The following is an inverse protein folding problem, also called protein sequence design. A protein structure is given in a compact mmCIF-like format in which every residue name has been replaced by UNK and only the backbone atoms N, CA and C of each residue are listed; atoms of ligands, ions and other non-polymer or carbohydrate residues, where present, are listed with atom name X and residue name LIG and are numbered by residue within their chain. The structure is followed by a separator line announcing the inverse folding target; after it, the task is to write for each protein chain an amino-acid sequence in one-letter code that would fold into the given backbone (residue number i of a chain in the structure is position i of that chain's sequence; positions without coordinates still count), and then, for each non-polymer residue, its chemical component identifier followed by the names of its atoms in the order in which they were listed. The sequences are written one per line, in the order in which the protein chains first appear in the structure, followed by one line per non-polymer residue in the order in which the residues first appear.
data_IF_480922184341
#
_entry.id   IF_480922184341
#
_cell.length_a   1.000
_cell.length_b   1.000
_cell.length_c   1.000
_cell.angle_alpha   90.00
_cell.angle_beta   90.00
_cell.angle_gamma   90.00
#
_symmetry.space_group_name_H-M   'P 1'
#
loop_
_entity.id
_entity.type
_entity.pdbx_description
1 polymer ?
#
# COMPACT_ATOMS: atom_id res chain seq x y z
N UNK A 1 40.09 -53.20 18.64
CA UNK A 1 40.54 -53.37 17.07
C UNK A 1 39.82 -53.19 15.92
N UNK A 2 39.89 -52.83 14.75
CA UNK A 2 38.52 -53.15 14.01
C UNK A 2 38.10 -54.47 14.00
N UNK A 3 39.14 -55.45 13.95
CA UNK A 3 38.60 -56.72 13.81
C UNK A 3 37.39 -57.24 14.77
N UNK A 4 37.83 -56.75 16.39
CA UNK A 4 37.18 -56.77 16.91
C UNK A 4 35.77 -56.39 17.04
N UNK A 5 35.70 -55.05 16.41
CA UNK A 5 34.55 -54.48 15.94
C UNK A 5 33.45 -55.07 15.02
N UNK A 6 34.22 -55.78 14.05
CA UNK A 6 33.78 -56.54 12.70
C UNK A 6 32.85 -57.77 13.32
N UNK A 7 33.58 -58.89 14.02
CA UNK A 7 33.78 -60.08 14.74
C UNK A 7 32.21 -59.36 15.13
N UNK A 8 32.46 -58.62 16.75
CA UNK A 8 30.82 -58.21 17.23
C UNK A 8 29.87 -58.03 16.61
N UNK A 9 29.94 -57.21 15.55
CA UNK A 9 29.07 -57.01 14.43
C UNK A 9 28.40 -57.94 13.23
N UNK A 10 28.91 -59.12 13.17
CA UNK A 10 28.64 -60.47 12.39
C UNK A 10 27.60 -60.95 13.60
N UNK A 11 28.69 -61.04 14.58
CA UNK A 11 27.63 -61.80 15.81
C UNK A 11 26.44 -61.32 16.06
N UNK A 12 25.99 -60.03 16.26
CA UNK A 12 24.88 -59.66 16.72
C UNK A 12 23.94 -59.68 15.61
N UNK A 13 24.55 -58.95 14.14
CA UNK A 13 23.76 -58.88 12.96
C UNK A 13 23.00 -59.76 12.17
N UNK A 14 24.20 -60.97 12.16
CA UNK A 14 23.61 -61.93 10.98
C UNK A 14 22.04 -62.62 10.55
N UNK A 15 21.33 -62.49 11.57
CA UNK A 15 20.14 -62.75 11.57
C UNK A 15 19.33 -61.43 11.19
N UNK A 16 19.83 -60.11 11.33
CA UNK A 16 19.24 -58.84 10.45
C UNK A 16 18.61 -58.95 8.80
N UNK A 17 17.55 -58.68 8.78
CA UNK A 17 17.51 -58.86 7.07
C UNK A 17 18.36 -58.17 5.97
N UNK A 18 18.67 -56.37 6.51
CA UNK A 18 19.33 -55.93 6.27
C UNK A 18 20.39 -55.64 5.96
N UNK A 19 21.33 -57.04 7.12
CA UNK A 19 22.65 -57.05 7.37
C UNK A 19 23.51 -57.91 6.52
N UNK A 20 24.46 -57.89 6.06
CA UNK A 20 24.94 -58.84 4.89
C UNK A 20 26.26 -58.49 5.00
N UNK A 21 26.61 -60.17 5.64
CA UNK A 21 28.07 -61.01 5.62
C UNK A 21 29.38 -60.39 4.36
N UNK A 22 28.75 -60.64 3.61
CA UNK A 22 29.44 -60.50 2.12
C UNK A 22 29.27 -61.45 1.28
N UNK A 23 29.29 -61.50 0.26
CA UNK A 23 29.13 -62.29 -1.02
C UNK A 23 30.11 -63.10 -0.89
N UNK A 24 31.72 -63.15 -0.78
CA UNK A 24 32.60 -63.28 -0.96
C UNK A 24 33.19 -63.87 0.77
N UNK A 25 33.57 -65.01 0.91
CA UNK A 25 33.84 -65.69 2.11
C UNK A 25 35.11 -65.01 2.87
N UNK A 26 36.38 -64.69 1.55
CA UNK A 26 37.31 -64.06 2.06
C UNK A 26 37.30 -62.86 2.15
N UNK A 27 36.32 -61.70 2.24
CA UNK A 27 36.24 -60.50 2.33
C UNK A 27 35.46 -60.51 4.00
N UNK A 28 35.34 -61.87 4.80
CA UNK A 28 34.39 -61.36 5.81
C UNK A 28 35.16 -60.86 6.66
N UNK A 29 35.96 -61.12 7.20
CA UNK A 29 37.36 -60.15 7.99
C UNK A 29 37.64 -59.10 8.33
N UNK A 30 37.20 -58.57 6.84
CA UNK A 30 37.62 -57.43 6.34
C UNK A 30 36.14 -56.31 5.87
N UNK A 31 35.06 -56.59 5.69
CA UNK A 31 34.10 -56.12 5.09
C UNK A 31 32.88 -56.40 5.62
N UNK A 32 31.58 -55.44 5.92
CA UNK A 32 30.47 -56.18 5.78
C UNK A 32 29.91 -55.29 5.04
N UNK A 33 28.14 -55.55 4.78
CA UNK A 33 27.68 -54.49 4.39
C UNK A 33 26.19 -54.57 4.62
N UNK A 34 25.21 -53.19 4.25
CA UNK A 34 23.98 -53.20 4.70
C UNK A 34 22.94 -53.29 2.91
N UNK A 35 21.80 -53.31 3.10
CA UNK A 35 20.81 -53.40 2.53
C UNK A 35 20.02 -52.09 2.40
N UNK A 36 20.48 -50.55 1.83
CA UNK A 36 20.06 -49.41 1.70
C UNK A 36 18.69 -49.88 0.91
N UNK A 37 18.54 -48.26 1.19
CA UNK A 37 16.95 -48.10 0.71
C UNK A 37 17.48 -48.03 -1.46
N UNK A 38 18.71 -47.73 -1.67
CA UNK A 38 19.33 -47.13 -3.05
C UNK A 38 20.05 -48.59 -3.23
N UNK A 39 20.56 -49.94 -2.46
CA UNK A 39 20.91 -50.91 -2.57
C UNK A 39 21.91 -51.77 -1.80
N UNK A 40 22.87 -52.59 -2.08
CA UNK A 40 23.74 -53.12 -1.29
C UNK A 40 24.78 -52.28 -1.16
N UNK A 41 25.45 -51.85 -0.21
CA UNK A 41 27.03 -51.22 -0.03
C UNK A 41 27.92 -52.04 0.51
N UNK A 42 28.96 -52.44 0.58
CA UNK A 42 29.67 -53.13 0.94
C UNK A 42 30.66 -51.81 1.86
N UNK A 43 31.37 -52.39 3.28
CA UNK A 43 32.10 -51.32 4.01
C UNK A 43 33.05 -52.31 4.35
N UNK A 44 33.97 -51.50 4.27
CA UNK A 44 35.89 -52.20 4.49
C UNK A 44 35.66 -50.90 5.77
N UNK A 45 36.48 -52.60 6.87
CA UNK A 45 36.04 -51.81 8.42
C UNK A 45 37.41 -51.27 8.99
N UNK A 46 38.59 -51.40 7.87
CA UNK A 46 40.48 -50.84 8.18
C UNK A 46 40.01 -49.31 8.42
N UNK A 47 40.36 -49.26 10.06
CA UNK A 47 40.47 -47.92 10.59
C UNK A 47 39.35 -47.35 11.05
N UNK A 48 37.91 -48.16 11.02
CA UNK A 48 36.85 -47.79 11.48
C UNK A 48 36.84 -46.86 12.95
N UNK A 49 37.20 -47.76 14.13
CA UNK A 49 37.68 -47.42 15.37
C UNK A 49 38.62 -46.15 15.78
N UNK A 50 39.37 -46.29 15.12
CA UNK A 50 40.35 -44.82 15.06
C UNK A 50 39.81 -44.03 14.55
N UNK A 51 39.33 -43.77 13.59
CA UNK A 51 38.01 -42.26 12.65
C UNK A 51 37.13 -41.88 13.67
N UNK A 52 36.43 -43.29 14.30
CA UNK A 52 35.64 -42.90 15.45
C UNK A 52 36.15 -42.42 16.44
N UNK A 53 37.16 -42.49 17.16
CA UNK A 53 37.58 -41.85 18.66
C UNK A 53 38.31 -40.94 18.09
N UNK A 54 38.34 -40.15 16.81
CA UNK A 54 38.72 -38.89 17.08
C UNK A 54 39.70 -38.93 17.35
N UNK A 55 40.97 -39.19 18.14
CA UNK A 55 41.61 -39.22 19.10
C UNK A 55 42.70 -38.01 18.96
N UNK A 56 42.90 -36.62 19.20
CA UNK A 56 43.41 -35.66 18.68
C UNK A 56 44.70 -35.51 20.33
N UNK A 57 45.66 -35.40 20.08
CA UNK A 57 46.69 -34.63 20.88
C UNK A 57 46.46 -33.43 21.69
N UNK A 58 46.11 -33.27 22.77
CA UNK A 58 46.09 -31.91 23.51
C UNK A 58 47.03 -30.81 23.50
N UNK A 59 48.22 -32.01 23.35
CA UNK A 59 49.92 -30.98 23.32
C UNK A 59 49.99 -30.36 21.94
N UNK A 60 49.15 -30.74 20.79
CA UNK A 60 49.17 -29.80 19.68
C UNK A 60 48.15 -28.87 19.52
N UNK A 61 47.05 -28.33 20.34
CA UNK A 61 46.13 -27.10 20.43
C UNK A 61 46.58 -26.73 21.67
N UNK A 62 47.49 -26.96 23.08
CA UNK A 62 48.01 -26.08 23.51
C UNK A 62 48.80 -25.31 22.90
N UNK A 63 49.81 -25.97 21.89
CA UNK A 63 51.04 -25.64 21.13
C UNK A 63 50.28 -24.67 20.37
N UNK A 64 49.54 -24.58 19.49
CA UNK A 64 48.37 -23.92 18.46
C UNK A 64 47.99 -22.27 19.27
N UNK A 65 47.36 -22.92 20.59
CA UNK A 65 46.65 -21.69 21.75
C UNK A 65 47.79 -20.80 21.62
N UNK A 66 49.32 -20.93 21.85
CA UNK A 66 50.54 -20.02 22.06
C UNK A 66 51.00 -19.63 20.95
N UNK A 67 50.71 -20.05 19.73
CA UNK A 67 51.08 -19.28 17.91
C UNK A 67 51.24 -17.50 18.38
N UNK A 68 51.96 -16.94 17.67
CA UNK A 68 52.01 -15.90 17.31
C UNK A 68 51.11 -15.59 16.47
N UNK A 69 50.31 -16.25 15.36
CA UNK A 69 49.04 -15.78 15.01
C UNK A 69 47.56 -15.63 15.31
N UNK A 70 47.44 -14.21 15.87
CA UNK A 70 45.78 -14.16 16.19
C UNK A 70 45.07 -15.59 15.64
N UNK A 71 44.68 -15.68 14.39
CA UNK A 71 44.08 -16.48 13.55
C UNK A 71 43.83 -18.01 13.68
N UNK A 72 45.06 -18.87 14.07
CA UNK A 72 45.46 -19.99 14.64
C UNK A 72 45.16 -20.21 16.49
N UNK A 73 45.58 -18.94 17.26
CA UNK A 73 45.08 -19.29 18.62
C UNK A 73 43.70 -19.16 18.38
N UNK A 74 42.84 -18.46 17.70
CA UNK A 74 41.38 -18.61 17.50
C UNK A 74 40.80 -19.85 17.10
N UNK A 75 41.61 -20.84 15.93
CA UNK A 75 41.21 -21.91 15.51
C UNK A 75 41.68 -22.93 16.94
N UNK A 76 42.37 -22.62 17.70
CA UNK A 76 42.66 -23.72 18.48
C UNK A 76 41.39 -23.72 20.29
N UNK A 77 40.56 -22.30 19.97
CA UNK A 77 39.54 -22.24 20.69
C UNK A 77 38.66 -23.25 20.41
N UNK A 78 38.42 -23.91 19.42
CA UNK A 78 37.48 -24.47 18.77
C UNK A 78 37.07 -26.13 19.04
N UNK A 79 38.66 -26.30 19.91
CA UNK A 79 38.98 -27.73 20.22
C UNK A 79 37.34 -28.70 20.88
N UNK A 80 37.01 -27.68 21.35
CA UNK A 80 35.09 -28.56 22.64
C UNK A 80 33.95 -27.72 22.30
N UNK A 81 33.96 -27.26 21.03
CA UNK A 81 32.53 -26.45 20.52
C UNK A 81 31.42 -27.53 20.41
N UNK A 82 32.11 -28.84 20.49
CA UNK A 82 30.97 -30.27 20.22
C UNK A 82 31.06 -30.60 21.78
N UNK A 83 31.54 -30.60 22.59
CA UNK A 83 31.49 -30.31 24.37
C UNK A 83 30.84 -29.93 24.84
N UNK A 84 30.78 -28.01 24.32
CA UNK A 84 30.02 -27.15 24.87
C UNK A 84 28.54 -27.38 25.07
N UNK A 85 28.37 -27.20 23.93
CA UNK A 85 26.48 -27.96 23.19
C UNK A 85 25.77 -28.74 24.34
N UNK A 86 26.43 -29.47 25.23
CA UNK A 86 25.94 -30.50 26.18
C UNK A 86 25.54 -29.57 27.32
N UNK A 87 26.15 -28.71 27.93
CA UNK A 87 26.62 -27.82 28.89
C UNK A 87 25.43 -26.44 29.51
N UNK A 88 24.71 -26.25 28.50
CA UNK A 88 23.98 -25.17 28.25
C UNK A 88 22.66 -25.58 28.73
N UNK A 89 22.34 -27.41 27.82
CA UNK A 89 20.97 -28.32 28.08
C UNK A 89 21.05 -28.79 30.14
N UNK A 90 21.99 -28.96 31.00
CA UNK A 90 22.14 -29.27 32.47
C UNK A 90 22.00 -28.21 33.27
N UNK A 91 21.23 -27.38 33.31
CA UNK A 91 21.01 -26.68 34.52
C UNK A 91 20.14 -27.08 35.54
N UNK A 92 19.89 -28.24 35.47
CA UNK A 92 19.19 -28.37 36.76
C UNK A 92 19.91 -29.94 37.51
N UNK A 93 19.84 -29.43 38.76
CA UNK A 93 20.65 -30.01 39.66
C UNK A 93 19.87 -31.29 40.17
N UNK A 94 20.83 -32.58 39.81
CA UNK A 94 20.59 -34.11 39.88
C UNK A 94 22.52 -34.67 39.90
N UNK A 95 21.57 -35.42 41.04
CA UNK A 95 22.41 -36.36 41.46
C UNK A 95 23.96 -36.84 40.71
N UNK A 96 25.16 -36.63 40.86
CA UNK A 96 26.02 -37.55 40.20
C UNK A 96 25.92 -38.83 40.18
N UNK A 97 25.30 -39.96 39.33
CA UNK A 97 25.18 -41.40 39.77
C UNK A 97 26.25 -41.52 39.42
N UNK A 98 27.37 -42.45 40.12
CA UNK A 98 28.70 -43.14 39.89
C UNK A 98 28.53 -44.20 38.74
N UNK A 99 28.96 -44.00 37.61
CA UNK A 99 28.66 -44.91 36.24
C UNK A 99 29.88 -44.09 35.33
N UNK A 100 31.34 -45.05 34.96
CA UNK A 100 31.84 -44.82 34.12
C UNK A 100 32.21 -43.52 33.11
N UNK A 101 33.00 -42.53 34.04
CA UNK A 101 33.26 -41.01 32.72
C UNK A 101 32.86 -41.22 31.44
N UNK A 102 31.61 -40.82 31.35
CA UNK A 102 30.84 -40.51 30.06
C UNK A 102 32.49 -40.44 28.75
N UNK A 103 32.99 -40.95 28.42
CA UNK A 103 34.23 -40.76 27.46
C UNK A 103 33.79 -39.61 26.77
N UNK A 104 35.00 -39.00 25.80
CA UNK A 104 34.97 -38.16 24.57
C UNK A 104 33.88 -38.44 23.75
N UNK A 105 33.18 -37.60 23.59
CA UNK A 105 32.12 -37.82 22.15
C UNK A 105 32.88 -38.10 20.68
N UNK A 106 32.20 -39.70 20.51
CA UNK A 106 32.60 -40.26 19.66
C UNK A 106 32.17 -39.65 17.57
N UNK A 107 32.90 -39.54 17.30
CA UNK A 107 32.52 -38.96 15.68
C UNK A 107 30.84 -39.52 15.02
N UNK A 108 30.95 -40.84 15.51
CA UNK A 108 29.31 -41.10 14.70
C UNK A 108 28.48 -40.87 16.25
N UNK A 109 28.75 -40.28 17.27
CA UNK A 109 27.69 -39.85 18.11
C UNK A 109 27.36 -38.59 17.62
N UNK A 110 28.50 -37.98 17.38
CA UNK A 110 28.36 -36.45 17.31
C UNK A 110 27.58 -36.04 15.77
N UNK A 111 27.84 -36.53 14.91
CA UNK A 111 27.52 -36.93 13.41
C UNK A 111 25.92 -37.10 13.73
N UNK A 112 24.95 -38.63 14.40
CA UNK A 112 23.95 -38.60 14.92
C UNK A 112 23.36 -37.30 15.40
N UNK A 113 23.98 -36.93 16.64
CA UNK A 113 22.95 -35.54 17.27
C UNK A 113 22.52 -34.22 15.94
N UNK A 114 23.61 -34.28 15.19
CA UNK A 114 23.38 -33.40 14.21
C UNK A 114 22.84 -33.60 13.53
N UNK A 115 22.70 -34.75 12.46
CA UNK A 115 21.37 -34.78 11.77
C UNK A 115 20.10 -35.34 12.19
N UNK A 116 19.63 -35.47 13.85
CA UNK A 116 18.90 -35.26 14.81
C UNK A 116 18.38 -33.94 14.54
N UNK A 117 19.11 -33.24 15.32
CA UNK A 117 18.93 -31.63 15.21
C UNK A 117 18.51 -30.95 13.56
N UNK A 118 18.98 -31.65 12.41
CA UNK A 118 18.40 -31.46 11.00
C UNK A 118 17.34 -31.66 11.00
N UNK A 119 16.76 -32.97 11.59
CA UNK A 119 15.60 -33.80 11.13
C UNK A 119 14.61 -33.15 11.80
N UNK A 120 14.85 -32.76 13.35
CA UNK A 120 13.84 -31.85 14.60
C UNK A 120 13.37 -30.22 12.93
N UNK A 121 14.45 -29.93 12.58
CA UNK A 121 14.23 -28.72 11.96
C UNK A 121 13.52 -29.01 10.55
N UNK A 122 13.47 -29.97 9.63
CA UNK A 122 13.03 -30.32 8.66
C UNK A 122 11.13 -31.12 8.68
N UNK A 123 11.25 -31.31 10.11
CA UNK A 123 10.10 -31.66 10.94
C UNK A 123 8.81 -30.13 11.35
N UNK A 124 9.44 -29.61 11.43
CA UNK A 124 8.92 -28.53 11.48
C UNK A 124 9.04 -27.23 10.54
N UNK A 125 9.01 -27.92 9.55
CA UNK A 125 8.58 -27.11 8.39
C UNK A 125 7.81 -27.57 7.52
N UNK A 126 7.62 -26.83 6.25
CA UNK A 126 6.59 -27.77 5.45
C UNK A 126 7.84 -27.80 3.90
N UNK A 127 8.04 -29.13 3.83
CA UNK A 127 9.22 -29.42 2.83
C UNK A 127 8.53 -29.15 1.28
N UNK A 128 9.27 -28.90 0.54
CA UNK A 128 9.78 -28.94 -0.79
C UNK A 128 10.71 -30.19 -1.21
N UNK A 129 10.51 -30.77 -2.03
CA UNK A 129 11.03 -32.45 -2.67
C UNK A 129 11.92 -31.98 -3.90
N UNK A 130 13.04 -32.03 -4.01
CA UNK A 130 13.57 -31.88 -5.32
C UNK A 130 14.44 -33.27 -5.84
N UNK A 131 14.50 -33.79 -6.79
CA UNK A 131 14.62 -34.73 -7.21
C UNK A 131 15.74 -35.21 -7.91
N UNK A 132 17.02 -35.02 -7.75
CA UNK A 132 18.13 -35.14 -9.16
C UNK A 132 18.23 -36.76 -9.77
N UNK A 133 18.49 -36.69 -10.70
CA UNK A 133 18.82 -38.21 -11.51
C UNK A 133 20.09 -37.76 -12.52
N UNK A 134 20.58 -38.90 -12.28
CA UNK A 134 21.96 -39.36 -12.97
C UNK A 134 21.69 -39.51 -14.16
N UNK A 135 21.81 -39.19 -15.52
CA UNK A 135 21.21 -39.48 -16.83
C UNK A 135 22.45 -40.84 -17.36
N UNK A 136 23.80 -41.32 -16.87
CA UNK A 136 24.80 -41.80 -17.05
C UNK A 136 25.77 -42.00 -16.31
N UNK A 137 26.52 -42.77 -16.35
CA UNK A 137 27.81 -42.51 -15.61
C UNK A 137 29.36 -42.25 -15.55
N UNK A 138 28.91 -41.89 -17.31
CA UNK A 138 30.02 -40.99 -17.93
C UNK A 138 30.35 -39.68 -17.76
N UNK A 139 29.55 -39.33 -17.39
CA UNK A 139 28.95 -37.66 -17.49
C UNK A 139 29.06 -37.17 -18.81
N UNK A 140 28.46 -37.79 -19.83
CA UNK A 140 28.52 -37.13 -21.84
C UNK A 140 27.13 -36.38 -21.15
N UNK A 141 27.38 -35.12 -22.28
CA UNK A 141 26.05 -34.72 -22.38
C UNK A 141 25.31 -35.62 -23.32
N UNK A 142 23.95 -35.12 -22.99
CA UNK A 142 23.01 -35.73 -23.91
C UNK A 142 22.90 -37.31 -24.19
N UNK A 143 23.28 -38.39 -23.10
CA UNK A 143 23.27 -39.72 -23.07
C UNK A 143 22.84 -39.79 -22.28
N UNK A 144 21.43 -41.16 -22.73
CA UNK A 144 20.42 -41.50 -21.18
C UNK A 144 20.47 -42.86 -21.15
N UNK A 145 20.68 -43.54 -20.34
CA UNK A 145 21.07 -45.00 -19.69
C UNK A 145 19.99 -45.16 -19.08
N UNK A 146 19.02 -46.14 -19.91
CA UNK A 146 17.21 -46.07 -19.28
C UNK A 146 17.73 -47.16 -18.26
N UNK A 147 18.54 -47.92 -18.11
CA UNK A 147 18.81 -48.88 -16.94
C UNK A 147 19.00 -47.93 -15.53
N UNK A 148 20.00 -47.71 -15.65
CA UNK A 148 20.25 -46.59 -14.94
C UNK A 148 19.16 -45.62 -14.28
N UNK A 149 18.65 -44.99 -15.00
CA UNK A 149 17.69 -43.68 -14.47
C UNK A 149 16.77 -44.27 -13.72
N UNK A 150 16.19 -46.46 -14.34
CA UNK A 150 14.71 -46.67 -14.25
C UNK A 150 15.43 -47.41 -12.44
N UNK A 151 16.60 -48.12 -12.34
CA UNK A 151 16.94 -48.30 -11.35
C UNK A 151 16.67 -47.11 -9.91
N UNK A 152 17.58 -45.72 -10.07
CA UNK A 152 16.95 -44.52 -9.83
C UNK A 152 15.62 -44.33 -9.09
N UNK A 153 14.52 -44.13 -10.38
CA UNK A 153 13.68 -44.33 -10.36
C UNK A 153 12.78 -45.33 -9.09
N UNK A 154 13.08 -46.41 -9.64
CA UNK A 154 12.88 -47.34 -8.41
C UNK A 154 12.99 -46.81 -6.94
N UNK A 155 14.44 -47.09 -6.64
CA UNK A 155 14.62 -46.83 -5.14
C UNK A 155 14.57 -45.37 -4.61
N UNK A 156 14.05 -44.20 -5.36
CA UNK A 156 13.94 -43.19 -4.79
C UNK A 156 12.40 -43.20 -4.30
N UNK A 157 11.72 -44.45 -4.66
CA UNK A 157 10.31 -44.67 -5.03
C UNK A 157 9.43 -43.72 -5.47
N UNK A 158 9.85 -43.21 -6.94
CA UNK A 158 9.44 -42.48 -7.54
C UNK A 158 7.81 -43.12 -7.88
N UNK A 159 7.80 -44.15 -8.47
CA UNK A 159 6.43 -44.80 -8.51
C UNK A 159 5.39 -44.75 -7.87
N UNK A 160 5.79 -45.15 -6.28
CA UNK A 160 5.26 -44.96 -5.44
C UNK A 160 4.31 -44.07 -5.04
N UNK A 161 5.52 -42.73 -4.88
CA UNK A 161 5.21 -41.34 -4.77
C UNK A 161 4.12 -41.17 -5.97
N UNK A 162 3.91 -40.95 -7.42
CA UNK A 162 3.06 -40.96 -8.13
C UNK A 162 1.85 -41.66 -7.72
N UNK A 163 1.62 -42.95 -7.56
CA UNK A 163 0.95 -43.80 -6.93
C UNK A 163 -0.25 -43.05 -6.15
N UNK A 164 0.67 -42.59 -5.31
CA UNK A 164 0.32 -42.35 -3.64
C UNK A 164 -0.56 -41.01 -3.96
N UNK A 165 0.06 -39.98 -5.26
CA UNK A 165 -0.43 -38.64 -5.26
C UNK A 165 -1.82 -39.42 -6.25
N UNK A 166 -1.75 -39.92 -7.44
CA UNK A 166 -3.02 -40.21 -8.08
C UNK A 166 -3.44 -40.82 -7.66
N UNK A 167 -3.94 -41.84 -6.46
CA UNK A 167 -5.11 -42.40 -5.85
C UNK A 167 -5.18 -41.88 -4.69
N UNK A 168 -4.71 -41.19 -3.93
CA UNK A 168 -4.57 -39.75 -2.93
C UNK A 168 -5.67 -38.53 -3.37
N UNK A 169 -5.50 -38.08 -2.06
CA UNK A 169 -6.15 -36.92 -2.15
C UNK A 169 -5.20 -35.48 -1.53
N UNK A 170 -4.27 -35.44 -2.63
CA UNK A 170 -2.49 -34.53 -2.66
C UNK A 170 -2.99 -32.94 -1.16
N UNK A 171 -4.11 -32.38 -1.59
CA UNK A 171 -4.42 -31.19 -1.43
C UNK A 171 -5.58 -31.30 -0.05
N UNK A 172 -4.69 -30.93 1.09
CA UNK A 172 -5.69 -30.80 2.52
C UNK A 172 -6.00 -29.79 3.19
N UNK A 173 -7.25 -29.08 3.25
CA UNK A 173 -7.57 -27.41 3.53
C UNK A 173 -8.36 -27.87 5.03
N UNK A 174 -8.12 -27.08 6.05
CA UNK A 174 -9.00 -26.90 7.25
C UNK A 174 -10.47 -26.64 6.67
N UNK A 175 -11.57 -26.89 7.46
CA UNK A 175 -13.06 -26.34 7.09
C UNK A 175 -12.80 -25.16 7.02
N UNK A 176 -12.66 -24.36 7.61
CA UNK A 176 -12.30 -22.76 8.01
C UNK A 176 -11.17 -22.09 7.17
N UNK A 177 -10.30 -22.52 6.22
CA UNK A 177 -9.45 -22.14 5.17
C UNK A 177 -10.05 -22.30 4.07
N UNK A 178 -11.17 -23.38 3.92
CA UNK A 178 -11.64 -23.92 2.28
C UNK A 178 -12.95 -22.87 2.03
N UNK A 179 -13.54 -22.80 3.72
CA UNK A 179 -14.48 -21.33 3.59
C UNK A 179 -14.02 -20.66 3.29
N UNK A 180 -12.96 -20.14 3.53
CA UNK A 180 -12.49 -18.35 3.77
C UNK A 180 -12.19 -18.30 1.78
N UNK A 181 -11.32 -19.21 1.31
CA UNK A 181 -10.48 -19.01 0.43
C UNK A 181 -11.63 -19.54 -0.86
N UNK A 182 -12.49 -20.23 -0.76
CA UNK A 182 -13.81 -20.63 -1.50
C UNK A 182 -15.04 -19.99 -1.85
N UNK A 183 -15.20 -19.21 -1.04
CA UNK A 183 -16.68 -18.17 -0.56
C UNK A 183 -17.17 -17.28 -1.52
N UNK A 184 -15.73 -17.10 -2.02
CA UNK A 184 -16.34 -16.36 -3.38
C UNK A 184 -16.57 -16.77 -4.51
N UNK A 185 -16.19 -18.19 -4.96
CA UNK A 185 -16.92 -18.79 -6.46
C UNK A 185 -18.73 -19.18 -5.83
N UNK A 186 -19.07 -19.09 -4.72
CA UNK A 186 -20.24 -19.39 -4.38
C UNK A 186 -21.03 -19.00 -3.11
N UNK A 187 -22.31 -18.80 -3.01
CA UNK A 187 -23.39 -18.30 -2.11
C UNK A 187 -22.67 -17.93 -0.86
N UNK A 188 -23.18 -17.13 0.17
CA UNK A 188 -22.64 -17.01 1.38
C UNK A 188 -23.99 -17.76 1.99
N UNK A 189 -23.16 -18.92 2.52
CA UNK A 189 -24.14 -19.33 3.72
C UNK A 189 -24.19 -19.26 4.82
N UNK A 190 -24.62 -18.56 6.00
CA UNK A 190 -24.64 -17.99 6.92
C UNK A 190 -25.28 -18.99 7.91
N UNK A 191 -24.91 -19.05 9.09
CA UNK A 191 -25.91 -19.57 9.95
C UNK A 191 -25.30 -20.93 9.90
N UNK A 192 -23.95 -22.24 9.60
CA UNK A 192 -23.34 -23.26 9.53
C UNK A 192 -22.64 -23.67 9.76
N UNK A 193 -22.76 -24.95 10.31
CA UNK A 193 -21.24 -25.10 10.62
C UNK A 193 -20.05 -25.26 9.66
N UNK A 194 -18.83 -24.56 9.96
CA UNK A 194 -17.91 -25.05 8.66
C UNK A 194 -17.75 -25.88 7.80
N UNK A 195 -17.78 -27.36 8.23
CA UNK A 195 -18.13 -28.24 7.62
C UNK A 195 -19.49 -28.28 6.68
N UNK A 196 -20.56 -27.76 7.43
CA UNK A 196 -21.61 -27.84 6.34
C UNK A 196 -21.59 -26.48 4.92
N UNK A 197 -20.83 -25.48 5.60
CA UNK A 197 -20.20 -24.27 4.56
C UNK A 197 -19.81 -24.90 3.46
N UNK A 198 -18.46 -25.73 4.19
CA UNK A 198 -17.59 -26.24 3.48
C UNK A 198 -18.10 -27.31 2.11
N UNK A 199 -19.04 -28.58 2.38
CA UNK A 199 -20.05 -28.93 1.75
C UNK A 199 -21.13 -28.27 0.86
N UNK A 200 -21.33 -27.09 1.19
CA UNK A 200 -22.16 -26.13 0.44
C UNK A 200 -21.84 -25.83 -0.75
N UNK A 201 -20.28 -25.34 -0.16
CA UNK A 201 -19.90 -24.93 -1.67
C UNK A 201 -19.16 -25.79 -2.28
N UNK A 202 -18.37 -26.93 -2.22
CA UNK A 202 -18.26 -28.08 -3.39
C UNK A 202 -19.76 -28.48 -3.78
N UNK A 203 -20.40 -28.00 -3.20
CA UNK A 203 -21.85 -28.91 -3.99
C UNK A 203 -22.32 -27.53 -4.78
N UNK A 204 -22.13 -26.68 -4.45
CA UNK A 204 -22.66 -25.24 -5.11
C UNK A 204 -21.91 -25.61 -6.99
N UNK A 205 -20.57 -25.51 -6.45
CA UNK A 205 -19.43 -25.81 -7.59
C UNK A 205 -19.31 -27.24 -8.18
N UNK A 206 -20.66 -28.02 -8.06
CA UNK A 206 -20.48 -29.30 -8.81
C UNK A 206 -18.99 -30.70 -8.98
N UNK A 207 -18.33 -30.22 -7.87
CA UNK A 207 -17.58 -30.67 -8.07
C UNK A 207 -17.87 -32.45 -7.62
N UNK A 208 -17.00 -33.12 -8.91
CA UNK A 208 -17.48 -34.50 -8.71
C UNK A 208 -17.20 -35.61 -7.27
N UNK A 209 -17.88 -36.08 -7.11
CA UNK A 209 -17.84 -36.81 -5.21
C UNK A 209 -16.81 -37.93 -5.59
N UNK A 210 -15.92 -38.01 -6.47
CA UNK A 210 -14.51 -38.82 -6.28
C UNK A 210 -13.51 -37.79 -6.47
N UNK A 211 -13.53 -36.60 -6.36
CA UNK A 211 -12.51 -36.33 -6.46
C UNK A 211 -12.19 -35.05 -5.30
N UNK A 212 -13.15 -35.69 -4.08
CA UNK A 212 -13.18 -34.86 -2.95
C UNK A 212 -13.43 -36.22 -2.13
N UNK A 213 -13.14 -35.57 -0.62
CA UNK A 213 -13.63 -36.29 0.30
C UNK A 213 -13.72 -35.34 1.69
N UNK A 214 -14.73 -35.49 2.52
CA UNK A 214 -14.76 -34.97 3.76
C UNK A 214 -13.99 -35.89 5.01
N UNK A 215 -13.02 -35.16 5.38
CA UNK A 215 -12.64 -35.74 6.70
C UNK A 215 -13.03 -35.35 8.13
N UNK A 216 -12.44 -35.73 9.16
CA UNK A 216 -13.14 -35.19 10.45
C UNK A 216 -13.00 -33.31 10.50
N UNK A 217 -11.72 -32.94 10.21
CA UNK A 217 -11.29 -31.75 10.77
C UNK A 217 -10.94 -31.11 8.99
N UNK A 218 -11.23 -31.84 8.27
CA UNK A 218 -10.54 -30.94 7.12
C UNK A 218 -11.29 -31.97 5.86
N UNK A 219 -11.16 -30.85 4.85
CA UNK A 219 -11.43 -30.77 3.18
C UNK A 219 -10.33 -31.71 2.65
N UNK A 220 -10.24 -32.90 1.59
CA UNK A 220 -9.49 -33.47 0.81
C UNK A 220 -9.97 -33.55 -0.78
N UNK A 221 -8.96 -32.38 -1.24
CA UNK A 221 -9.22 -32.58 -2.58
C UNK A 221 -8.43 -32.82 -3.58
N UNK A 222 -8.22 -33.21 -4.45
CA UNK A 222 -7.45 -33.48 -5.99
C UNK A 222 -6.70 -32.20 -6.59
N UNK A 223 -5.71 -32.50 -7.58
CA UNK A 223 -6.04 -31.59 -8.27
C UNK A 223 -6.20 -31.11 -9.18
N UNK A 224 -6.91 -31.75 -9.87
CA UNK A 224 -8.05 -32.01 -11.17
C UNK A 224 -9.12 -31.16 -10.46
N UNK A 225 -9.36 -30.66 -9.33
CA UNK A 225 -10.43 -30.22 -8.78
C UNK A 225 -9.73 -28.62 -8.66
N UNK A 226 -8.59 -28.87 -7.13
CA UNK A 226 -8.03 -27.42 -6.68
C UNK A 226 -7.69 -26.91 -7.55
N UNK A 227 -6.59 -27.49 -8.54
CA UNK A 227 -6.39 -26.09 -9.62
C UNK A 227 -7.48 -25.18 -10.52
N UNK A 228 -8.61 -25.80 -10.95
CA UNK A 228 -9.58 -25.01 -11.35
C UNK A 228 -10.38 -24.01 -10.37
N UNK A 229 -10.47 -24.24 -9.37
CA UNK A 229 -10.74 -23.88 -7.95
C UNK A 229 -9.85 -22.48 -7.67
N UNK A 230 -8.98 -22.47 -7.92
CA UNK A 230 -7.93 -21.57 -7.57
C UNK A 230 -7.90 -20.71 -8.75
N UNK A 231 -7.86 -21.21 -9.95
CA UNK A 231 -7.89 -20.58 -11.07
C UNK A 231 -9.10 -19.89 -11.40
N UNK A 232 -10.44 -20.24 -11.07
CA UNK A 232 -11.57 -19.36 -10.64
C UNK A 232 -11.69 -18.09 -9.75
N UNK A 233 -10.66 -18.77 -8.25
CA UNK A 233 -10.87 -17.95 -7.47
C UNK A 233 -10.14 -16.13 -7.57
N UNK A 234 -8.39 -17.07 -8.71
CA UNK A 234 -8.45 -15.68 -9.35
C UNK A 234 -8.81 -14.67 -10.26
N UNK A 235 -9.84 -15.63 -11.00
CA UNK A 235 -10.38 -14.65 -11.84
C UNK A 235 -11.36 -13.60 -11.71
N UNK A 236 -12.27 -13.96 -10.23
CA UNK A 236 -13.16 -13.62 -9.63
C UNK A 236 -12.84 -12.11 -8.74
N UNK A 237 -10.99 -12.39 -8.28
CA UNK A 237 -10.51 -11.14 -7.67
C UNK A 237 -10.37 -10.43 -8.38
N UNK A 238 -9.37 -10.40 -8.72
CA UNK A 238 -8.95 -9.47 -10.34
C UNK A 238 -10.11 -9.07 -11.21
N UNK A 239 -11.36 -9.33 -11.53
CA UNK A 239 -11.98 -8.81 -11.56
C UNK A 239 -13.08 -8.05 -10.64
N UNK A 240 -13.06 -8.18 -9.27
CA UNK A 240 -13.57 -7.19 -8.28
C UNK A 240 -12.56 -5.97 -8.02
N UNK A 241 -11.13 -6.24 -8.30
CA UNK A 241 -10.13 -5.30 -8.17
C UNK A 241 -10.33 -4.61 -9.46
N UNK A 242 -10.52 -4.99 -10.43
CA UNK A 242 -10.74 -4.21 -11.17
C UNK A 242 -12.09 -3.20 -11.60
N UNK A 243 -13.20 -3.58 -10.56
CA UNK A 243 -14.16 -2.79 -10.58
C UNK A 243 -13.81 -1.54 -9.65
N UNK A 244 -13.09 -1.76 -8.23
CA UNK A 244 -12.77 -0.76 -7.33
C UNK A 244 -11.44 0.20 -7.95
N UNK A 245 -10.68 -0.53 -8.87
CA UNK A 245 -9.52 0.67 -9.49
C UNK A 245 -10.05 1.56 -10.49
N UNK A 246 -11.21 1.54 -10.90
CA UNK A 246 -12.35 1.99 -12.61
C UNK A 246 -12.67 2.87 -11.58
N UNK A 247 -13.30 2.54 -10.63
CA UNK A 247 -14.54 3.35 -9.74
C UNK A 247 -13.66 4.52 -9.27
N UNK A 248 -12.41 3.81 -8.47
CA UNK A 248 -11.48 4.76 -7.89
C UNK A 248 -11.16 5.99 -8.72
N UNK A 249 -10.47 5.45 -9.94
CA UNK A 249 -9.88 6.27 -10.93
C UNK A 249 -10.82 7.54 -11.38
N UNK A 250 -12.01 6.79 -11.44
CA UNK A 250 -13.29 8.33 -11.72
C UNK A 250 -13.22 8.95 -10.81
N UNK A 251 -13.38 8.37 -9.15
CA UNK A 251 -13.41 9.27 -8.44
C UNK A 251 -12.86 10.09 -8.23
N UNK A 252 -11.22 10.00 -8.58
CA UNK A 252 -10.22 11.15 -8.69
C UNK A 252 -10.27 11.99 -9.92
N UNK A 253 -10.67 11.12 -11.12
CA UNK A 253 -10.68 12.02 -11.89
C UNK A 253 -12.01 13.50 -12.09
N UNK A 254 -13.03 13.02 -11.37
CA UNK A 254 -14.02 14.13 -11.10
C UNK A 254 -13.71 14.74 -9.93
N UNK A 255 -12.82 14.60 -8.99
CA UNK A 255 -12.40 15.25 -7.74
C UNK A 255 -11.50 16.40 -8.28
N UNK A 256 -10.60 15.65 -9.47
CA UNK A 256 -9.77 16.91 -9.96
C UNK A 256 -10.23 17.97 -11.11
N UNK A 257 -11.12 17.13 -11.77
CA UNK A 257 -11.83 17.76 -12.81
C UNK A 257 -13.08 19.23 -11.90
N UNK A 258 -13.48 19.11 -10.55
CA UNK A 258 -14.46 19.98 -10.40
C UNK A 258 -13.65 20.66 -9.58
N UNK A 259 -12.82 20.62 -9.02
CA UNK A 259 -11.41 21.52 -8.36
C UNK A 259 -11.29 22.74 -9.68
N UNK A 260 -10.88 22.23 -10.37
CA UNK A 260 -10.08 22.89 -12.19
C UNK A 260 -11.37 23.67 -12.61
N UNK A 261 -12.92 23.19 -12.22
CA UNK A 261 -14.13 23.84 -12.56
C UNK A 261 -14.53 25.01 -11.92
N UNK A 262 -14.23 24.69 -10.68
CA UNK A 262 -14.22 25.96 -9.36
C UNK A 262 -13.60 27.07 -9.70
N UNK A 263 -12.30 26.72 -9.87
CA UNK A 263 -11.51 27.40 -9.46
C UNK A 263 -11.59 28.36 -11.51
N UNK A 264 -11.71 28.08 -12.33
CA UNK A 264 -11.92 28.89 -14.02
C UNK A 264 -12.82 29.73 -13.16
N UNK A 265 -14.25 29.06 -12.50
CA UNK A 265 -15.43 30.07 -12.69
C UNK A 265 -15.58 31.22 -11.42
N UNK A 266 -14.56 30.68 -10.72
CA UNK A 266 -14.51 32.10 -9.60
C UNK A 266 -13.83 32.93 -10.67
N UNK A 267 -12.54 32.78 -11.63
CA UNK A 267 -11.50 33.54 -12.40
C UNK A 267 -12.67 34.37 -13.21
N UNK A 268 -13.11 33.55 -14.00
CA UNK A 268 -14.52 33.94 -15.37
C UNK A 268 -15.08 34.67 -13.93
N UNK A 269 -15.59 34.52 -13.36
CA UNK A 269 -16.70 35.70 -12.47
C UNK A 269 -15.84 36.76 -12.16
N UNK A 270 -14.49 36.66 -11.23
CA UNK A 270 -14.02 38.00 -11.42
C UNK A 270 -13.47 39.12 -12.57
N UNK A 271 -13.24 37.98 -13.61
CA UNK A 271 -12.80 38.96 -15.10
C UNK A 271 -13.86 39.87 -15.13
N UNK A 272 -15.05 39.24 -15.43
CA UNK A 272 -16.29 39.70 -16.14
C UNK A 272 -17.15 41.18 -14.76
N UNK A 273 -16.70 40.36 -13.65
CA UNK A 273 -17.24 41.85 -12.85
C UNK A 273 -15.83 42.67 -12.86
N UNK A 274 -14.89 42.67 -13.16
CA UNK A 274 -13.98 43.30 -13.06
C UNK A 274 -14.57 44.81 -14.44
N UNK A 275 -14.44 43.91 -15.87
CA UNK A 275 -14.52 44.57 -17.14
C UNK A 275 -15.79 45.32 -16.62
N UNK A 276 -17.25 44.80 -16.51
CA UNK A 276 -18.24 45.86 -16.61
C UNK A 276 -18.02 46.64 -15.26
N UNK A 277 -17.04 46.66 -14.20
CA UNK A 277 -17.55 47.95 -13.54
C UNK A 277 -16.45 48.99 -14.04
N UNK A 278 -15.08 48.38 -14.95
CA UNK A 278 -14.38 49.81 -15.26
C UNK A 278 -15.24 50.04 -16.56
N UNK A 279 -16.10 49.45 -17.42
CA UNK A 279 -17.09 50.22 -18.43
C UNK A 279 -18.54 50.84 -17.46
N UNK A 280 -18.59 50.53 -16.83
CA UNK A 280 -19.84 51.07 -15.78
C UNK A 280 -18.95 52.74 -15.22
N UNK A 281 -18.00 52.73 -14.74
CA UNK A 281 -17.11 53.49 -13.96
C UNK A 281 -16.97 54.57 -15.21
N UNK A 282 -16.53 53.89 -16.62
CA UNK A 282 -16.13 55.55 -17.41
C UNK A 282 -17.21 56.08 -17.98
N UNK A 283 -18.38 55.40 -17.85
CA UNK A 283 -19.62 55.56 -18.76
C UNK A 283 -20.34 56.78 -17.11
N UNK A 284 -20.05 56.30 -15.89
CA UNK A 284 -20.08 57.46 -14.77
C UNK A 284 -19.72 58.65 -15.06
N UNK A 285 -18.61 58.19 -15.54
CA UNK A 285 -17.24 59.99 -15.19
C UNK A 285 -17.81 60.20 -16.12
N UNK A 286 -18.14 60.45 -17.56
CA UNK A 286 -18.69 60.76 -18.43
C UNK A 286 -19.93 61.82 -18.52
N UNK A 287 -20.89 61.20 -17.69
CA UNK A 287 -22.61 61.41 -17.12
C UNK A 287 -22.20 62.38 -16.34
N UNK A 288 -21.29 62.26 -15.50
CA UNK A 288 -20.76 63.48 -14.21
C UNK A 288 -20.31 64.52 -15.02
N UNK A 289 -19.85 64.56 -15.73
CA UNK A 289 -18.66 65.72 -16.37
C UNK A 289 -20.04 66.03 -17.34
N UNK A 290 -20.47 65.37 -18.15
CA UNK A 290 -22.05 66.33 -19.07
C UNK A 290 -22.71 66.62 -18.18
N UNK A 291 -23.06 66.25 -17.11
CA UNK A 291 -23.97 66.92 -16.15
C UNK A 291 -24.10 68.12 -15.31
N UNK A 292 -22.31 68.14 -15.32
CA UNK A 292 -21.53 69.45 -14.38
C UNK A 292 -21.32 70.31 -15.63
N UNK A 293 -21.42 70.18 -16.67
CA UNK A 293 -21.35 71.17 -18.00
C UNK A 293 -22.37 71.80 -18.10
N UNK A 294 -23.76 70.92 -18.37
CA UNK A 294 -25.26 71.40 -18.25
C UNK A 294 -25.82 72.39 -17.17
N UNK A 295 -25.13 71.93 -15.62
CA UNK A 295 -25.62 72.54 -14.76
C UNK A 295 -24.63 73.83 -14.67
N UNK A 296 -23.39 73.98 -15.57
CA UNK A 296 -22.78 75.02 -15.18
C UNK A 296 -23.21 76.03 -15.72
N UNK A 297 -23.77 75.36 -17.44
CA UNK A 297 -24.60 76.38 -18.43
C UNK A 297 -26.21 77.07 -18.13
N UNK A 298 -26.47 76.43 -16.89
CA UNK A 298 -27.72 76.35 -16.44
C UNK A 298 -27.71 77.79 -15.44
N UNK A 299 -26.74 77.52 -15.02
CA UNK A 299 -26.15 78.49 -13.68
C UNK A 299 -25.91 79.60 -14.31
N UNK A 300 -25.09 79.93 -15.66
CA UNK A 300 -24.47 80.91 -15.91
C UNK A 300 -25.70 81.83 -16.31
N UNK A 301 -26.79 81.06 -17.36
CA UNK A 301 -28.22 81.64 -18.00
C UNK A 301 -28.63 82.30 -16.84
N UNK A 302 -28.81 81.62 -15.60
CA UNK A 302 -29.66 82.11 -14.51
C UNK A 302 -28.77 83.21 -13.81
N UNK A 303 -27.71 82.66 -13.70
CA UNK A 303 -27.16 84.41 -13.40
C UNK A 303 -26.77 85.71 -14.57
N UNK A 304 -26.69 85.05 -15.53
CA UNK A 304 -27.00 86.32 -16.76
C UNK A 304 -28.09 87.19 -16.65
N UNK A 305 -29.43 86.30 -16.44
CA UNK A 305 -30.70 87.15 -16.23
C UNK A 305 -31.17 87.89 -15.58
N UNK A 306 -30.13 87.24 -14.27
CA UNK A 306 -30.61 88.03 -12.93
C UNK A 306 -29.37 88.92 -12.62
N UNK A 307 -28.11 89.44 -13.75
CA UNK A 307 -27.41 90.71 -13.89
C UNK A 307 -28.24 91.22 -15.14
N UNK A 308 -29.13 91.07 -15.90
CA UNK A 308 -30.00 92.09 -16.56
C UNK A 308 -30.93 92.39 -15.90
N UNK A 309 -31.60 91.44 -15.14
CA UNK A 309 -32.82 92.20 -14.53
C UNK A 309 -32.65 93.12 -13.49
N UNK A 310 -31.15 93.30 -12.57
CA UNK A 310 -30.41 94.21 -11.38
C UNK A 310 -30.72 94.94 -12.86
N UNK A 311 -29.48 95.17 -13.44
CA UNK A 311 -28.97 96.48 -14.57
C UNK A 311 -30.99 97.39 -14.88
N UNK A 312 -31.95 96.25 -15.30
CA UNK A 312 -33.12 97.07 -15.46
C UNK A 312 -34.17 97.42 -14.55
N UNK A 313 -33.47 97.06 -13.33
CA UNK A 313 -34.20 97.28 -11.87
C UNK A 313 -33.29 98.78 -11.31
N UNK A 314 -32.05 98.96 -11.24
CA UNK A 314 -31.45 99.99 -11.39
C UNK A 314 -31.75 101.09 -12.15
N UNK A 315 -31.90 100.98 -13.66
CA UNK A 315 -32.05 101.87 -14.69
C UNK A 315 -33.42 102.31 -14.60
N UNK A 316 -34.61 101.44 -14.05
CA UNK A 316 -35.57 101.95 -13.78
C UNK A 316 -35.63 102.77 -13.08
N UNK A 317 -35.10 102.39 -11.46
CA UNK A 317 -35.47 103.15 -10.41
C UNK A 317 -34.68 104.56 -10.62
N UNK A 318 -33.60 105.14 -11.67
CA UNK A 318 -33.03 106.09 -12.03
C UNK A 318 -33.94 106.97 -12.83
N UNK A 319 -34.93 106.42 -13.75
CA UNK A 319 -35.95 106.80 -14.69
C UNK A 319 -37.50 107.55 -13.35
N UNK A 320 -37.72 106.50 -12.19
CA UNK A 320 -38.35 106.84 -11.40
C UNK A 320 -37.91 108.32 -10.80
N UNK A 321 -36.72 108.57 -10.17
CA UNK A 321 -36.12 109.34 -9.61
C UNK A 321 -35.89 110.84 -10.26
N UNK A 322 -35.85 110.42 -12.26
CA UNK A 322 -36.13 111.71 -12.96
C UNK A 322 -37.82 112.17 -13.20
N UNK A 323 -38.35 110.94 -13.36
CA UNK A 323 -40.19 111.49 -12.81
C UNK A 323 -39.88 112.28 -11.74
N UNK A 324 -39.72 111.65 -10.48
CA UNK A 324 -40.20 112.64 -9.36
C UNK A 324 -40.16 113.89 -8.85
N UNK A 325 -38.46 114.30 -10.01
CA UNK A 325 -37.86 115.47 -9.95
C UNK A 325 -39.06 116.40 -10.67
N UNK A 326 -39.37 115.76 -12.16
CA UNK A 326 -40.04 116.29 -13.29
C UNK A 326 -41.56 116.89 -12.26
N UNK A 327 -42.05 115.91 -12.19
CA UNK A 327 -43.24 115.94 -10.93
C UNK A 327 -43.14 117.04 -9.98
N UNK A 328 -42.03 117.18 -9.09
CA UNK A 328 -42.12 117.91 -8.34
C UNK A 328 -41.93 119.66 -8.88
N UNK A 329 -41.44 120.22 -9.89
CA UNK A 329 -41.19 120.85 -10.61
C UNK A 329 -41.84 121.41 -11.50
N UNK A 330 -43.43 120.31 -12.13
CA UNK A 330 -44.54 120.72 -12.36
C UNK A 330 -45.99 121.18 -11.18
N UNK A 331 -45.78 120.62 -10.43
CA UNK A 331 -46.32 120.69 -8.68
C UNK A 331 -46.22 122.15 -8.39
N UNK A 332 -45.08 122.86 -8.17
CA UNK A 332 -44.34 123.77 -8.16
C UNK A 332 -45.26 124.84 -9.07
N UNK A 333 -45.08 124.51 -10.10
CA UNK A 333 -45.25 125.60 -11.41
C UNK A 333 -47.11 125.36 -10.71
N UNK A 334 -47.65 124.78 -11.02
CA UNK A 334 -49.29 124.41 -10.70
C UNK A 334 -49.82 125.48 -9.50
N UNK A 335 -49.03 125.40 -7.96
CA UNK A 335 -49.41 125.61 -7.16
C UNK A 335 -48.61 127.61 -7.36
N UNK A 336 -47.73 127.87 -7.75
CA UNK A 336 -47.98 129.54 -8.32
C UNK A 336 -49.08 129.78 -9.37
N UNK A 337 -49.70 129.07 -10.35
CA UNK A 337 -50.68 129.24 -10.79
C UNK A 337 -51.92 129.69 -10.30
N UNK A 338 -52.32 128.47 -9.17
CA UNK A 338 -53.58 128.81 -8.83
C UNK A 338 -53.89 129.60 -7.48
N UNK A 339 -52.19 130.23 -6.76
CA UNK A 339 -52.17 131.58 -6.20
C UNK A 339 -52.73 132.37 -7.13
N UNK A 340 -52.24 132.32 -7.97
CA UNK A 340 -53.12 134.11 -9.64
C UNK A 340 -54.28 133.93 -9.53
N UNK A 341 -55.00 132.81 -9.85
CA UNK A 341 -56.48 132.96 -10.12
C UNK A 341 -57.27 133.19 -8.95
N UNK A 342 -56.44 133.02 -7.89
CA UNK A 342 -57.70 132.97 -6.77
C UNK A 342 -57.54 134.86 -6.32
N UNK A 343 -56.46 136.39 -6.85
CA UNK A 343 -56.21 137.02 -6.81
C UNK A 343 -57.38 137.59 -7.65
N UNK A 344 -57.70 136.52 -9.08
CA UNK A 344 -58.59 137.45 -9.79
C UNK A 344 -60.51 137.27 -9.53
N UNK A 345 -60.84 136.41 -8.72
CA UNK A 345 -62.01 136.26 -8.68
C UNK A 345 -62.57 137.59 -7.74
N UNK A 346 -61.83 138.12 -6.81
CA UNK A 346 -62.37 139.05 -5.84
C UNK A 346 -62.90 140.45 -6.63
N UNK A 347 -62.39 140.72 -8.01
CA UNK A 347 -62.97 141.53 -8.39
C UNK A 347 -64.47 141.57 -9.18
N UNK A 348 -64.63 140.57 -9.43
CA UNK A 348 -66.05 140.71 -10.24
C UNK A 348 -67.17 140.77 -10.03
N UNK A 349 -67.21 140.82 -8.26
CA UNK A 349 -68.79 140.77 -8.34
C UNK A 349 -69.93 141.78 -8.13
N UNK A 350 -69.43 143.58 -8.28
CA UNK A 350 -69.59 144.02 -8.32
C UNK A 350 -70.69 145.11 -9.37
N UNK A 351 -71.25 144.50 -10.55
CA UNK A 351 -71.96 144.92 -11.39
C UNK A 351 -72.76 144.07 -12.22
N UNK A 352 -73.78 144.17 -11.72
CA UNK A 352 -74.72 144.90 -12.90
C UNK A 352 -76.45 144.86 -12.51
N UNK A 353 -76.71 146.00 -11.87
CA UNK A 353 -78.10 146.43 -11.52
C UNK A 353 -78.45 146.76 -12.99
N UNK A 354 -79.79 146.99 -13.01
CA UNK A 354 -80.96 147.67 -14.01
C UNK A 354 -81.03 147.07 -15.30
N UNK A 355 -82.19 146.39 -15.65
CA UNK A 355 -83.76 146.93 -16.04
C UNK A 355 -84.67 146.33 -15.78
#
# INVERSE_FOLDING_TARGET
SDTAYLTNLHAEFESHARFVKGQDRRHWESEFGIRHYAGCVSYTVKGFVDKNRDVQQDVLFDHMSRSSNNFVQEIASFQDLLSIQQVQSASTVGTVLRGTSKGKLTVSDTFRQQLQALVDVLQSTTPWYVRCIKPNAEKLPNDYNDQLVLDQLRYLGMLDIIRIRREGFPVHLTFDDFVQKYQCLAKRFRNMTSKDQALAVIRELNVPNTEWQMGKTKVFLRNVVHEPLEDARKQINHTKALVIQSNWKRFAQQRNFRKMRSAALKIQHAYKGWKLRIEFLKKRRAAIVIQSHLRGVFAREVATALREMRRVDEEMRKRERLEAERKEREAAQAEADRKALEESEREGHCASSAQ
#
